data_IF_931538577901
#
_entry.id   IF_931538577901
#
_cell.length_a   1.000
_cell.length_b   1.000
_cell.length_c   1.000
_cell.angle_alpha   90.00
_cell.angle_beta   90.00
_cell.angle_gamma   90.00
#
_symmetry.space_group_name_H-M   'P 1'
#
loop_
_entity.id
_entity.type
_entity.pdbx_description
1 polymer ?
#
# COMPACT_ATOMS: atom_id res chain seq x y z
N UNK A 1 -26.70 -15.84 -34.30
CA UNK A 1 -27.55 -16.47 -35.55
C UNK A 1 -29.16 -16.68 -34.82
N UNK A 2 -29.96 -15.94 -35.75
CA UNK A 2 -31.25 -15.08 -35.50
C UNK A 2 -32.29 -16.16 -34.71
N UNK A 3 -33.38 -15.92 -33.48
CA UNK A 3 -34.55 -16.02 -33.90
C UNK A 3 -34.89 -15.22 -32.76
N UNK A 4 -35.42 -13.85 -33.44
CA UNK A 4 -36.77 -13.05 -33.94
C UNK A 4 -38.26 -13.01 -32.80
N UNK A 5 -38.11 -12.20 -32.29
CA UNK A 5 -40.03 -12.04 -32.04
C UNK A 5 -40.96 -13.00 -30.99
N UNK A 6 -41.33 -12.29 -30.03
CA UNK A 6 -42.91 -12.90 -29.53
C UNK A 6 -43.28 -11.38 -29.45
N UNK A 7 -44.33 -10.91 -29.97
CA UNK A 7 -45.05 -9.70 -29.72
C UNK A 7 -45.70 -9.63 -28.59
N UNK A 8 -45.76 -8.18 -27.75
CA UNK A 8 -46.90 -7.31 -27.83
C UNK A 8 -48.45 -7.61 -28.20
N UNK A 9 -49.09 -7.44 -27.28
CA UNK A 9 -50.32 -6.52 -27.29
C UNK A 9 -50.76 -6.41 -25.89
N UNK A 10 -51.15 -5.02 -25.20
CA UNK A 10 -52.76 -4.35 -24.66
C UNK A 10 -51.93 -2.81 -24.82
N UNK A 11 -52.78 -2.67 -25.39
CA UNK A 11 -53.52 -0.64 -25.32
C UNK A 11 -54.17 -0.74 -24.15
N UNK A 12 -54.33 0.81 -23.74
CA UNK A 12 -53.89 1.83 -23.64
C UNK A 12 -54.69 2.69 -22.17
N UNK A 13 -54.38 4.01 -22.10
CA UNK A 13 -54.69 4.86 -21.45
C UNK A 13 -53.80 5.93 -20.32
N UNK A 14 -53.20 6.79 -21.14
CA UNK A 14 -52.81 8.25 -20.00
C UNK A 14 -52.32 9.17 -21.62
N UNK A 15 -52.87 10.01 -22.01
CA UNK A 15 -53.39 10.87 -20.74
C UNK A 15 -51.90 12.14 -20.53
N UNK A 16 -51.65 13.01 -21.30
CA UNK A 16 -50.38 13.80 -21.31
C UNK A 16 -50.21 14.65 -20.04
N UNK A 17 -48.83 14.68 -19.52
CA UNK A 17 -49.03 15.54 -18.72
C UNK A 17 -47.28 15.60 -19.05
N UNK A 18 -46.80 16.85 -19.08
CA UNK A 18 -45.42 17.35 -18.97
C UNK A 18 -44.52 16.55 -17.83
N UNK A 19 -43.62 16.03 -17.97
CA UNK A 19 -42.42 15.54 -17.54
C UNK A 19 -40.98 16.91 -17.12
N UNK A 20 -41.34 17.49 -16.00
CA UNK A 20 -40.55 18.28 -15.07
C UNK A 20 -40.38 17.03 -14.22
N UNK A 21 -38.73 16.96 -13.56
CA UNK A 21 -38.66 16.48 -12.33
C UNK A 21 -37.98 14.57 -12.59
N UNK A 22 -36.85 13.87 -13.30
CA UNK A 22 -35.50 13.26 -12.88
C UNK A 22 -35.34 13.94 -12.02
N UNK A 23 -35.23 13.68 -10.56
CA UNK A 23 -34.64 14.31 -9.25
C UNK A 23 -33.02 13.28 -9.39
N UNK A 24 -32.13 14.63 -10.34
CA UNK A 24 -30.79 13.56 -9.92
C UNK A 24 -30.51 13.51 -8.25
N UNK A 25 -30.58 12.50 -8.08
CA UNK A 25 -29.68 11.88 -6.32
C UNK A 25 -28.33 12.74 -6.52
N UNK A 26 -28.07 13.97 -6.54
CA UNK A 26 -27.06 14.51 -6.28
C UNK A 26 -27.00 14.54 -4.94
N UNK A 27 -25.78 13.36 -4.55
CA UNK A 27 -25.41 13.03 -3.19
C UNK A 27 -24.22 14.49 -2.69
N UNK A 28 -24.94 15.84 -2.83
CA UNK A 28 -24.08 16.95 -2.22
C UNK A 28 -23.69 16.60 -0.95
N UNK A 29 -23.15 15.76 -0.67
CA UNK A 29 -22.06 15.01 0.38
C UNK A 29 -21.08 16.13 0.64
N UNK A 30 -21.06 16.76 2.06
CA UNK A 30 -20.07 17.85 2.17
C UNK A 30 -19.22 17.40 1.74
N UNK A 31 -18.03 18.60 0.47
CA UNK A 31 -16.86 18.68 -0.03
C UNK A 31 -16.61 19.60 1.39
N UNK A 32 -16.67 19.02 2.78
CA UNK A 32 -15.90 20.21 3.57
C UNK A 32 -14.33 20.13 3.21
N UNK A 33 -13.68 20.63 3.55
CA UNK A 33 -12.48 21.46 3.00
C UNK A 33 -11.69 20.33 3.83
N UNK A 34 -10.51 19.75 3.65
CA UNK A 34 -9.91 19.51 4.87
C UNK A 34 -9.30 20.06 5.72
N UNK A 35 -9.21 19.30 7.01
CA UNK A 35 -8.10 19.81 8.22
C UNK A 35 -7.28 20.80 7.72
N UNK A 36 -6.97 21.87 7.72
CA UNK A 36 -6.02 23.09 7.57
C UNK A 36 -4.26 22.16 7.48
N UNK A 37 -4.40 21.60 8.98
CA UNK A 37 -3.24 20.70 9.45
C UNK A 37 -2.75 19.37 8.79
N UNK A 38 -3.85 18.63 8.33
CA UNK A 38 -4.28 17.78 7.67
C UNK A 38 -3.59 18.21 5.92
N UNK A 39 -3.92 19.20 5.65
CA UNK A 39 -3.78 19.73 3.82
C UNK A 39 -2.17 19.84 3.90
N UNK A 40 -2.07 20.84 5.10
CA UNK A 40 -0.27 21.26 5.05
C UNK A 40 0.55 19.73 4.99
N UNK A 41 0.20 18.65 6.35
CA UNK A 41 0.86 17.09 6.30
C UNK A 41 0.96 16.76 4.87
N UNK A 42 0.32 17.27 4.16
CA UNK A 42 -0.49 16.18 2.89
C UNK A 42 0.77 17.18 1.71
N UNK A 43 0.51 18.52 1.73
CA UNK A 43 1.64 18.97 1.06
C UNK A 43 2.91 19.25 1.40
N UNK A 44 3.12 19.11 2.25
CA UNK A 44 4.79 18.60 2.59
C UNK A 44 5.19 17.41 2.87
N UNK A 45 4.23 16.67 2.98
CA UNK A 45 4.28 14.87 2.30
C UNK A 45 4.86 14.43 0.79
N UNK A 46 3.67 15.38 -0.32
CA UNK A 46 4.29 15.35 -1.39
C UNK A 46 5.64 15.99 -1.97
N UNK A 47 5.62 16.97 -1.21
CA UNK A 47 7.08 17.83 -1.47
C UNK A 47 8.18 17.12 -1.33
N UNK A 48 8.04 16.23 -0.43
CA UNK A 48 8.95 15.23 -0.07
C UNK A 48 9.09 13.99 -1.24
N UNK A 49 8.46 13.75 -1.43
CA UNK A 49 8.65 12.74 -2.81
C UNK A 49 8.87 13.81 -4.29
N UNK A 50 7.81 14.76 -4.25
CA UNK A 50 8.26 15.85 -5.63
C UNK A 50 9.99 16.22 -5.44
N UNK A 51 10.54 16.83 -4.59
CA UNK A 51 11.65 17.50 -4.41
C UNK A 51 12.98 16.18 -4.01
N UNK A 52 12.82 15.09 -3.27
CA UNK A 52 13.99 14.51 -3.52
C UNK A 52 14.34 13.46 -4.03
N UNK A 53 13.29 13.55 -5.21
CA UNK A 53 13.48 12.45 -6.44
C UNK A 53 13.89 13.13 -7.43
N UNK A 54 14.96 12.45 -8.44
CA UNK A 54 15.06 12.67 -9.54
C UNK A 54 14.48 12.84 -10.76
N UNK A 55 14.17 13.95 -10.97
CA UNK A 55 13.37 13.75 -12.26
C UNK A 55 13.51 12.52 -13.37
N UNK A 56 14.96 12.23 -13.83
CA UNK A 56 15.10 11.84 -15.11
C UNK A 56 14.98 10.13 -14.56
N UNK A 57 15.26 10.03 -13.61
CA UNK A 57 14.95 8.26 -13.54
C UNK A 57 13.54 8.16 -12.82
N UNK A 58 13.60 9.22 -11.71
CA UNK A 58 12.17 8.68 -10.65
C UNK A 58 12.97 7.59 -9.07
N UNK A 59 13.94 7.57 -9.36
CA UNK A 59 14.50 6.46 -7.94
C UNK A 59 14.31 7.06 -7.15
N UNK A 60 13.54 6.90 -6.17
CA UNK A 60 13.33 7.61 -4.94
C UNK A 60 13.96 6.92 -3.79
N UNK A 61 14.68 8.16 -3.06
CA UNK A 61 15.42 7.20 -1.80
C UNK A 61 14.53 6.88 -0.83
N UNK A 62 15.31 6.26 0.09
CA UNK A 62 14.89 5.15 1.26
C UNK A 62 14.44 6.03 2.16
N UNK A 63 15.23 6.88 2.12
CA UNK A 63 15.22 8.02 3.44
C UNK A 63 16.12 9.26 3.03
N UNK A 64 15.72 10.20 4.18
CA UNK A 64 16.03 11.60 3.99
C UNK A 64 16.01 12.27 5.05
N UNK A 65 17.33 13.10 5.63
CA UNK A 65 18.14 13.86 4.89
C UNK A 65 19.55 13.11 4.85
N UNK A 66 19.44 12.20 5.07
CA UNK A 66 20.86 11.70 4.76
C UNK A 66 20.79 10.67 3.52
N UNK A 67 21.34 10.90 2.72
CA UNK A 67 21.27 10.41 1.18
C UNK A 67 21.81 9.12 1.79
N UNK A 68 20.25 8.54 0.59
CA UNK A 68 20.51 6.50 0.69
C UNK A 68 20.16 6.04 -0.84
N UNK A 69 20.17 4.49 -0.69
CA UNK A 69 19.82 4.28 -2.22
C UNK A 69 18.40 4.23 -1.88
N UNK A 70 17.92 4.50 -3.45
CA UNK A 70 16.43 3.99 -3.33
C UNK A 70 15.46 2.96 -3.12
N UNK A 71 14.79 3.39 -2.60
CA UNK A 71 13.73 1.94 -2.50
C UNK A 71 13.02 1.71 -3.42
N UNK A 72 12.65 0.60 -3.86
CA UNK A 72 11.58 0.47 -5.34
C UNK A 72 10.19 0.59 -4.59
N UNK A 73 10.28 0.04 -3.59
CA UNK A 73 8.56 0.58 -3.08
C UNK A 73 7.91 2.05 -2.59
N UNK A 74 9.30 2.93 -2.72
CA UNK A 74 9.01 4.22 -2.08
C UNK A 74 8.59 4.90 -3.64
N UNK A 75 9.50 4.29 -4.50
CA UNK A 75 8.82 4.54 -6.18
C UNK A 75 7.66 4.01 -6.13
N UNK A 76 7.49 3.09 -6.20
CA UNK A 76 5.35 2.97 -6.29
C UNK A 76 4.64 4.01 -5.41
N UNK A 77 5.05 4.45 -4.11
CA UNK A 77 4.41 5.24 -3.61
C UNK A 77 4.44 6.46 -4.47
N UNK A 78 5.33 7.18 -5.01
CA UNK A 78 5.63 8.19 -5.48
C UNK A 78 4.71 8.42 -6.43
N UNK A 79 4.82 7.41 -7.45
CA UNK A 79 4.06 7.29 -8.34
C UNK A 79 2.36 7.97 -8.23
N UNK A 80 2.27 7.00 -7.22
CA UNK A 80 0.38 7.79 -6.87
C UNK A 80 0.16 8.88 -6.12
N UNK A 81 1.64 9.11 -5.66
CA UNK A 81 1.69 11.32 -4.73
C UNK A 81 1.41 12.04 -5.97
N UNK A 82 2.30 11.69 -7.25
CA UNK A 82 1.90 12.51 -8.82
C UNK A 82 0.41 13.00 -9.01
N UNK A 83 -0.64 12.00 -9.42
CA UNK A 83 -1.81 12.54 -9.52
C UNK A 83 -2.58 13.00 -8.02
N UNK A 84 -2.09 12.60 -7.24
CA UNK A 84 -2.21 13.29 -5.91
C UNK A 84 -2.02 14.91 -5.69
N UNK A 85 -0.47 15.44 -6.25
CA UNK A 85 -0.23 16.59 -6.72
C UNK A 85 -1.01 17.50 -7.84
N UNK A 86 -1.70 16.76 -8.54
CA UNK A 86 -2.15 17.30 -9.45
C UNK A 86 -3.55 17.90 -8.80
N UNK A 87 -4.71 16.73 -8.35
CA UNK A 87 -5.94 16.94 -7.78
C UNK A 87 -5.83 18.40 -6.74
N UNK A 88 -4.64 18.49 -5.67
CA UNK A 88 -4.36 19.11 -4.94
C UNK A 88 -3.95 20.86 -5.49
N UNK A 89 -3.31 20.71 -7.21
CA UNK A 89 -2.66 21.70 -7.90
C UNK A 89 -1.64 22.64 -7.61
N UNK A 90 -1.00 21.50 -6.81
CA UNK A 90 0.32 21.71 -6.61
C UNK A 90 1.63 21.22 -7.85
N UNK A 91 1.17 20.63 -8.66
CA UNK A 91 1.43 20.32 -9.88
C UNK A 91 0.49 20.42 -10.72
N UNK A 92 1.30 20.63 -12.32
CA UNK A 92 -0.03 20.52 -13.11
C UNK A 92 -0.06 19.03 -13.97
N UNK A 93 -0.97 18.63 -14.56
CA UNK A 93 -1.14 17.34 -15.07
C UNK A 93 0.29 16.91 -16.39
N UNK A 94 0.95 17.76 -16.74
CA UNK A 94 1.67 17.97 -17.43
C UNK A 94 2.87 17.50 -17.39
N UNK A 95 3.72 18.08 -16.17
CA UNK A 95 4.58 17.54 -14.86
C UNK A 95 4.94 16.63 -14.30
N UNK A 96 3.50 16.17 -13.56
CA UNK A 96 3.42 14.79 -13.25
C UNK A 96 3.35 13.63 -14.42
N UNK A 97 3.26 13.49 -15.86
CA UNK A 97 2.71 12.78 -16.62
C UNK A 97 4.44 12.67 -17.46
N UNK A 98 5.32 13.78 -16.95
CA UNK A 98 6.71 13.83 -17.79
C UNK A 98 7.53 13.03 -16.90
N UNK A 99 7.22 13.01 -15.26
CA UNK A 99 7.99 12.15 -14.25
C UNK A 99 7.40 11.05 -13.96
N UNK A 100 6.14 10.89 -14.27
CA UNK A 100 5.81 9.60 -14.61
C UNK A 100 6.50 8.50 -15.53
N UNK A 101 5.72 9.33 -16.81
CA UNK A 101 6.88 8.39 -17.93
C UNK A 101 8.25 8.07 -17.55
N UNK A 102 8.96 8.88 -17.37
CA UNK A 102 10.51 8.74 -16.81
C UNK A 102 11.16 7.48 -16.16
N UNK A 103 9.87 8.02 -15.39
CA UNK A 103 10.23 6.15 -13.81
C UNK A 103 9.79 5.24 -14.65
N UNK A 104 8.75 5.61 -15.48
CA UNK A 104 7.92 4.03 -16.26
C UNK A 104 9.35 3.46 -17.20
N UNK A 105 9.30 4.16 -17.99
CA UNK A 105 10.73 3.83 -19.11
C UNK A 105 11.92 3.37 -18.46
N UNK A 106 12.10 4.28 -17.41
CA UNK A 106 13.38 3.49 -16.62
C UNK A 106 13.73 1.97 -16.04
N UNK A 107 12.23 1.61 -14.96
CA UNK A 107 11.85 0.62 -14.76
C UNK A 107 11.59 -0.66 -16.14
N UNK A 108 10.79 0.10 -17.00
CA UNK A 108 10.56 -0.58 -18.12
C UNK A 108 12.21 -1.31 -18.82
N UNK A 109 13.07 -0.25 -18.95
CA UNK A 109 14.09 -0.49 -19.76
C UNK A 109 15.37 -0.77 -19.15
N UNK A 110 15.18 -1.09 -17.41
CA UNK A 110 16.34 -1.67 -16.30
C UNK A 110 16.64 -3.16 -16.78
N UNK A 111 18.12 -3.29 -16.68
CA UNK A 111 18.22 -4.45 -17.77
C UNK A 111 18.32 -5.45 -16.21
N UNK A 112 17.80 -6.78 -16.80
CA UNK A 112 16.96 -8.01 -16.26
C UNK A 112 17.74 -9.04 -16.20
N UNK A 113 18.43 -9.90 -15.69
CA UNK A 113 19.14 -11.03 -15.39
C UNK A 113 19.69 -11.86 -13.71
N UNK A 114 20.44 -13.02 -14.11
CA UNK A 114 20.49 -13.94 -12.85
C UNK A 114 21.56 -13.32 -12.26
N UNK A 115 22.38 -12.32 -12.64
CA UNK A 115 23.86 -11.77 -12.40
C UNK A 115 23.60 -10.69 -10.88
N UNK A 116 24.55 -10.87 -10.28
CA UNK A 116 24.93 -10.68 -8.72
C UNK A 116 24.75 -8.90 -8.50
N UNK A 117 25.10 -8.35 -10.21
CA UNK A 117 25.62 -7.06 -10.26
C UNK A 117 24.80 -6.34 -11.46
N UNK A 118 25.10 -5.05 -11.98
CA UNK A 118 24.58 -4.95 -12.94
C UNK A 118 23.36 -4.88 -13.53
N UNK A 119 22.49 -5.56 -12.86
CA UNK A 119 20.98 -5.78 -13.10
C UNK A 119 20.06 -4.50 -11.98
N UNK A 120 18.67 -4.60 -12.40
CA UNK A 120 17.74 -4.02 -11.41
C UNK A 120 17.23 -4.94 -10.93
N UNK A 121 16.95 -6.30 -11.76
CA UNK A 121 16.37 -7.43 -10.99
C UNK A 121 16.22 -8.73 -11.94
N UNK A 122 15.32 -9.42 -11.74
CA UNK A 122 15.24 -10.67 -12.29
C UNK A 122 14.10 -11.34 -12.34
N UNK A 123 13.47 -12.04 -13.33
CA UNK A 123 12.37 -12.15 -13.82
C UNK A 123 10.91 -11.76 -13.49
N UNK A 124 11.34 -10.81 -13.91
CA UNK A 124 10.28 -9.01 -14.21
C UNK A 124 9.90 -8.59 -12.50
N UNK A 125 10.66 -9.53 -11.84
CA UNK A 125 10.91 -8.51 -10.18
C UNK A 125 12.21 -7.76 -9.96
N UNK A 126 12.22 -6.81 -9.01
CA UNK A 126 13.23 -5.66 -8.63
C UNK A 126 13.36 -6.52 -7.72
N UNK A 127 15.05 -5.71 -7.65
CA UNK A 127 15.26 -5.81 -5.95
C UNK A 127 15.14 -4.66 -5.24
N UNK A 128 14.81 -5.08 -3.94
CA UNK A 128 14.34 -4.15 -3.03
C UNK A 128 15.02 -2.62 -2.88
N UNK A 129 16.60 -2.10 -2.76
CA UNK A 129 17.17 -1.29 -2.98
C UNK A 129 17.74 -1.69 -4.51
N UNK A 130 17.54 -0.20 -5.16
CA UNK A 130 18.53 0.18 -6.55
C UNK A 130 19.80 1.49 -6.11
N UNK A 131 20.94 1.40 -6.59
CA UNK A 131 21.98 2.39 -6.88
C UNK A 131 21.03 3.74 -7.17
N UNK A 132 21.38 4.82 -6.56
CA UNK A 132 20.51 5.72 -7.12
C UNK A 132 21.25 6.44 -8.32
N UNK A 133 22.37 6.34 -8.66
CA UNK A 133 23.13 6.81 -9.83
C UNK A 133 22.58 6.19 -11.23
N UNK A 134 23.17 4.17 -10.81
CA UNK A 134 23.16 3.22 -11.59
C UNK A 134 21.83 2.88 -11.73
N UNK A 135 21.29 2.63 -11.08
CA UNK A 135 20.12 1.94 -11.13
C UNK A 135 19.92 0.42 -11.17
N UNK A 136 21.41 -0.09 -10.23
CA UNK A 136 21.32 -1.47 -10.40
C UNK A 136 21.38 -1.74 -9.13
N UNK A 137 20.76 -3.20 -8.25
CA UNK A 137 20.71 -3.75 -7.48
C UNK A 137 22.02 -3.14 -6.28
N UNK A 138 21.28 -2.34 -5.20
CA UNK A 138 22.29 -2.40 -4.41
C UNK A 138 22.68 -2.96 -3.36
N UNK A 139 24.26 -3.22 -3.09
CA UNK A 139 24.87 -4.03 -2.66
C UNK A 139 24.50 -5.46 -2.84
N UNK A 140 23.99 -6.28 -1.44
CA UNK A 140 23.98 -7.62 -1.99
C UNK A 140 21.83 -7.62 -1.68
N UNK A 141 21.46 -6.69 -1.59
CA UNK A 141 19.71 -6.79 -0.68
C UNK A 141 19.33 -8.16 -1.81
N UNK A 142 17.97 -8.60 -1.11
CA UNK A 142 17.16 -9.62 -2.41
C UNK A 142 16.71 -8.68 -3.43
N UNK A 143 16.12 -9.34 -4.54
CA UNK A 143 15.26 -9.31 -4.76
C UNK A 143 13.69 -9.42 -4.03
N UNK A 144 12.84 -8.87 -3.92
CA UNK A 144 11.66 -8.28 -3.39
C UNK A 144 10.72 -8.83 -4.12
N UNK A 145 9.57 -9.38 -3.31
CA UNK A 145 8.15 -9.91 -3.98
C UNK A 145 7.20 -8.78 -3.79
N UNK A 146 6.87 -8.10 -2.30
CA UNK A 146 6.70 -7.00 -2.07
C UNK A 146 6.99 -5.80 -2.68
N UNK A 147 7.89 -5.43 -2.84
CA UNK A 147 8.82 -4.12 -3.11
C UNK A 147 8.42 -3.91 -4.53
N UNK A 148 8.55 -5.28 -5.19
CA UNK A 148 7.98 -5.66 -6.71
C UNK A 148 6.21 -5.22 -6.76
N UNK A 149 5.65 -5.87 -5.67
CA UNK A 149 4.46 -5.44 -6.07
C UNK A 149 3.77 -4.06 -5.55
N UNK A 150 4.83 -3.32 -4.57
CA UNK A 150 4.08 -2.50 -4.01
C UNK A 150 5.12 -0.68 -5.39
N UNK A 151 5.85 -1.36 -5.69
CA UNK A 151 6.11 -0.66 -7.23
C UNK A 151 4.61 -0.65 -8.31
N UNK A 152 4.30 -2.26 -8.49
CA UNK A 152 2.95 -2.27 -9.51
C UNK A 152 1.63 -1.41 -9.03
N UNK A 153 1.65 -1.44 -8.10
CA UNK A 153 0.34 -0.91 -7.08
C UNK A 153 0.35 0.73 -7.68
N UNK A 154 1.80 1.09 -7.56
CA UNK A 154 1.58 2.84 -7.67
C UNK A 154 1.68 2.73 -9.45
N UNK A 155 2.03 1.91 -10.27
CA UNK A 155 2.43 1.81 -11.64
C UNK A 155 0.95 1.72 -12.48
N UNK A 156 0.20 0.88 -11.53
CA UNK A 156 -1.06 0.26 -12.07
C UNK A 156 -1.97 1.78 -11.88
N UNK A 157 -1.81 2.41 -10.35
CA UNK A 157 -2.98 3.51 -10.24
C UNK A 157 -2.16 4.65 -11.33
N UNK A 158 -1.19 5.26 -11.34
CA UNK A 158 -0.51 6.02 -12.75
C UNK A 158 -1.29 5.64 -13.91
N UNK A 159 -1.14 4.53 -14.25
CA UNK A 159 -1.95 4.12 -15.40
C UNK A 159 -3.11 4.24 -15.99
N UNK A 160 -3.77 4.36 -14.33
CA UNK A 160 -5.33 4.20 -14.37
C UNK A 160 -5.65 5.80 -14.50
N UNK A 161 -4.94 6.85 -13.71
CA UNK A 161 -4.69 8.09 -13.51
C UNK A 161 -5.15 8.93 -15.05
N UNK A 162 -3.66 8.63 -15.57
CA UNK A 162 -3.47 8.53 -16.94
C UNK A 162 -4.02 8.10 -17.81
N UNK A 163 -5.50 8.82 -18.27
CA UNK A 163 -6.30 7.50 -19.27
C UNK A 163 -6.72 8.61 -20.69
N UNK A 164 -6.04 9.55 -20.89
CA UNK A 164 -6.13 10.46 -22.10
C UNK A 164 -5.55 9.90 -23.36
N UNK A 165 -5.68 10.57 -24.16
CA UNK A 165 -5.57 10.27 -25.61
C UNK A 165 -4.03 10.72 -26.00
N UNK A 166 -3.53 11.74 -24.80
CA UNK A 166 -2.04 12.44 -25.18
C UNK A 166 -0.78 10.93 -25.28
N UNK A 167 0.12 11.52 -26.47
CA UNK A 167 1.15 10.28 -27.27
C UNK A 167 1.39 9.64 -25.30
N UNK A 168 2.16 10.18 -24.53
CA UNK A 168 3.07 10.18 -23.44
C UNK A 168 2.33 9.26 -22.46
N UNK A 169 0.54 9.63 -22.14
CA UNK A 169 -0.13 9.02 -21.32
C UNK A 169 -0.87 7.37 -22.05
N UNK A 170 -0.37 7.54 -23.29
CA UNK A 170 -0.86 6.30 -23.97
C UNK A 170 0.38 5.10 -23.46
N UNK A 171 1.41 5.32 -23.77
CA UNK A 171 3.21 5.39 -23.60
C UNK A 171 3.48 5.02 -22.31
N UNK A 172 2.70 5.71 -20.93
CA UNK A 172 2.94 5.26 -19.10
C UNK A 172 1.87 3.92 -19.98
N UNK A 173 0.15 4.09 -19.98
CA UNK A 173 -0.42 2.75 -20.11
C UNK A 173 0.24 1.25 -20.44
N UNK A 174 1.20 1.66 -21.89
CA UNK A 174 1.63 0.49 -22.04
C UNK A 174 2.76 -0.17 -21.83
N UNK A 175 3.94 0.77 -21.10
CA UNK A 175 4.81 0.50 -20.82
C UNK A 175 4.54 -0.21 -19.27
N UNK A 176 3.89 0.56 -18.79
CA UNK A 176 3.19 -0.18 -17.67
C UNK A 176 2.69 -2.22 -17.60
N UNK A 177 1.60 -1.87 -18.47
CA UNK A 177 0.92 -2.90 -18.31
C UNK A 177 2.05 -3.97 -19.36
N UNK A 178 3.06 -3.61 -20.07
CA UNK A 178 4.76 -4.69 -20.20
C UNK A 178 5.64 -4.91 -19.03
N UNK A 179 5.80 -3.84 -18.00
CA UNK A 179 5.92 -4.15 -16.87
C UNK A 179 5.28 -5.11 -15.75
N UNK A 180 4.05 -5.16 -15.54
CA UNK A 180 3.21 -5.72 -14.60
C UNK A 180 3.16 -7.49 -15.47
N UNK A 181 3.03 -7.37 -17.04
CA UNK A 181 3.16 -8.79 -17.86
C UNK A 181 4.25 -9.65 -17.69
N UNK A 182 5.78 -9.15 -17.49
CA UNK A 182 6.89 -9.89 -17.47
C UNK A 182 7.30 -10.54 -16.12
N UNK A 183 6.30 -10.29 -14.88
CA UNK A 183 6.63 -10.42 -13.83
C UNK A 183 6.29 -12.39 -14.02
N UNK A 184 7.13 -12.96 -13.55
CA UNK A 184 7.19 -14.22 -13.68
C UNK A 184 6.43 -14.96 -11.82
N UNK A 185 5.24 -15.08 -11.50
CA UNK A 185 4.80 -15.17 -10.38
C UNK A 185 4.97 -16.11 -9.91
N UNK A 186 4.78 -17.47 -10.64
CA UNK A 186 4.75 -18.83 -10.49
C UNK A 186 6.73 -19.30 -10.20
N UNK A 187 7.63 -18.54 -10.88
CA UNK A 187 9.02 -18.88 -10.39
C UNK A 187 9.32 -18.17 -8.87
N UNK A 188 8.52 -17.34 -8.16
CA UNK A 188 8.40 -17.37 -6.71
C UNK A 188 7.85 -18.15 -5.86
N UNK A 189 7.13 -19.19 -6.24
CA UNK A 189 5.83 -20.30 -6.04
C UNK A 189 6.92 -21.85 -5.55
N UNK A 190 8.01 -21.52 -4.39
CA UNK A 190 8.86 -22.48 -4.40
C UNK A 190 8.37 -23.88 -3.61
N UNK A 191 7.56 -23.34 -2.44
CA UNK A 191 6.89 -24.58 -1.34
C UNK A 191 5.54 -24.36 -1.48
N UNK A 192 5.06 -24.95 -2.37
CA UNK A 192 3.48 -24.59 -2.29
C UNK A 192 3.08 -24.28 -3.20
N UNK A 193 1.78 -23.79 -2.54
CA UNK A 193 1.15 -22.59 -3.15
C UNK A 193 1.42 -20.98 -2.25
N UNK A 194 2.27 -20.98 -1.44
CA UNK A 194 3.36 -20.13 -0.94
C UNK A 194 4.19 -19.31 -1.84
N UNK A 195 3.94 -18.10 -1.63
CA UNK A 195 5.04 -16.88 -2.56
C UNK A 195 6.00 -16.30 -1.63
N UNK A 196 7.68 -17.00 -2.03
CA UNK A 196 8.63 -16.67 -1.50
C UNK A 196 8.48 -14.98 -1.35
N UNK A 197 9.04 -14.66 -0.37
CA UNK A 197 9.17 -13.05 0.38
C UNK A 197 10.95 -12.27 -0.58
N UNK A 198 11.40 -13.44 -0.75
CA UNK A 198 12.82 -13.18 -1.52
C UNK A 198 13.42 -13.80 -2.01
N UNK A 199 14.54 -13.38 -3.31
CA UNK A 199 15.58 -14.30 -3.47
C UNK A 199 16.56 -13.38 -3.79
N UNK A 200 18.03 -13.95 -3.46
CA UNK A 200 19.25 -13.49 -3.95
C UNK A 200 20.00 -14.56 -4.96
N UNK A 201 20.48 -14.02 -6.08
CA UNK A 201 21.67 -14.70 -6.78
C UNK A 201 22.98 -15.36 -6.44
N UNK A 202 23.16 -15.01 -4.50
CA UNK A 202 23.95 -15.92 -4.41
C UNK A 202 23.68 -16.98 -3.89
N UNK A 203 22.61 -16.85 -3.01
CA UNK A 203 22.04 -18.47 -2.49
C UNK A 203 20.71 -18.44 -2.71
N UNK A 204 20.15 -18.20 -3.58
CA UNK A 204 18.26 -18.57 -4.33
C UNK A 204 17.81 -18.04 -3.06
N UNK A 205 16.35 -18.63 -3.29
CA UNK A 205 15.28 -18.19 -2.28
C UNK A 205 15.54 -17.98 -0.43
N UNK A 206 14.84 -16.99 -0.28
CA UNK A 206 15.07 -17.17 1.20
C UNK A 206 14.06 -18.30 1.98
N UNK A 207 14.32 -18.37 2.84
CA UNK A 207 13.45 -19.19 4.01
C UNK A 207 12.38 -18.83 3.99
N UNK A 208 11.91 -17.61 4.28
CA UNK A 208 10.41 -16.76 4.36
C UNK A 208 9.13 -16.95 2.80
N UNK A 209 8.19 -17.55 3.16
CA UNK A 209 7.31 -16.95 2.46
C UNK A 209 6.35 -16.31 2.77
N UNK A 210 5.33 -15.63 1.87
CA UNK A 210 3.99 -14.76 2.18
C UNK A 210 2.93 -16.02 2.63
N UNK A 211 2.56 -15.80 4.41
CA UNK A 211 1.58 -16.40 4.65
C UNK A 211 1.09 -14.90 5.54
N UNK A 212 -0.07 -14.56 6.04
CA UNK A 212 -1.35 -13.79 6.35
C UNK A 212 -1.53 -13.91 8.27
N UNK A 213 -1.60 -13.22 8.62
CA UNK A 213 -1.81 -11.84 7.72
C UNK A 213 -0.96 -10.63 8.04
N UNK A 214 -0.50 -10.30 7.57
CA UNK A 214 0.50 -8.88 7.13
C UNK A 214 0.52 -8.00 5.73
N UNK A 215 1.64 -7.40 5.56
CA UNK A 215 1.73 -6.24 4.74
C UNK A 215 1.77 -6.53 3.30
N UNK A 216 1.60 -8.01 2.91
CA UNK A 216 2.24 -9.06 1.79
C UNK A 216 0.81 -9.46 0.87
N UNK A 217 -0.16 -8.93 1.49
CA UNK A 217 -1.90 -9.14 0.56
C UNK A 217 -1.45 -8.82 -0.93
N UNK A 218 -1.21 -7.40 -0.94
CA UNK A 218 -1.29 -7.31 -2.78
C UNK A 218 0.07 -7.56 -3.48
N UNK A 219 1.05 -8.89 -2.63
CA UNK A 219 2.09 -9.70 -3.50
C UNK A 219 1.01 -11.09 -4.06
N UNK A 220 -0.10 -11.34 -3.33
CA UNK A 220 -0.67 -12.44 -3.83
C UNK A 220 -2.00 -12.21 -4.47
N UNK A 221 -2.72 -11.25 -4.03
CA UNK A 221 -3.45 -10.33 -5.13
C UNK A 221 -2.95 -9.89 -6.77
N UNK A 222 -2.05 -9.54 -6.93
CA UNK A 222 -1.01 -9.37 -8.17
C UNK A 222 -0.77 -10.50 -8.95
N UNK A 223 -0.43 -11.59 -8.22
CA UNK A 223 0.24 -12.50 -8.73
C UNK A 223 -1.16 -13.63 -9.30
N UNK A 224 -2.06 -13.37 -8.41
CA UNK A 224 -3.49 -14.28 -8.86
C UNK A 224 -3.98 -13.61 -9.94
N UNK A 225 -4.03 -11.78 -10.21
CA UNK A 225 -4.50 -11.47 -11.71
C UNK A 225 -3.35 -11.25 -12.22
N UNK A 226 -2.31 -11.68 -12.39
CA UNK A 226 -1.17 -11.60 -13.17
C UNK A 226 -1.97 -12.08 -14.76
N UNK A 227 -1.80 -11.51 -16.39
CA UNK A 227 -2.39 -11.67 -17.23
C UNK A 227 -1.63 -12.85 -18.10
N UNK A 228 -0.22 -12.99 -17.71
CA UNK A 228 0.93 -13.64 -18.30
C UNK A 228 1.13 -14.96 -17.85
N UNK A 229 1.42 -14.48 -15.82
CA UNK A 229 1.80 -15.73 -15.43
C UNK A 229 1.00 -15.72 -14.02
N UNK A 230 -0.35 -16.02 -14.20
CA UNK A 230 -0.81 -16.15 -12.77
C UNK A 230 -0.78 -17.15 -12.10
N UNK A 231 -0.48 -17.03 -10.74
CA UNK A 231 -0.51 -18.45 -9.84
C UNK A 231 -1.65 -18.70 -9.93
N UNK A 232 -1.92 -20.43 -8.82
CA UNK A 232 -2.87 -20.68 -8.55
C UNK A 232 -3.81 -20.11 -7.59
N UNK A 233 -5.17 -19.85 -7.54
CA UNK A 233 -6.14 -19.23 -6.72
C UNK A 233 -5.62 -20.06 -5.25
N UNK A 234 -5.54 -21.26 -5.09
CA UNK A 234 -4.88 -21.81 -3.89
C UNK A 234 -4.18 -21.13 -3.27
N UNK A 235 -3.16 -19.93 -3.92
CA UNK A 235 -2.57 -19.16 -3.24
C UNK A 235 -3.00 -18.73 -1.63
N UNK A 236 -4.14 -17.81 -2.22
CA UNK A 236 -4.90 -16.92 -1.31
C UNK A 236 -5.34 -18.28 -0.18
N UNK A 237 -5.96 -19.10 -0.60
CA UNK A 237 -6.20 -20.22 0.69
C UNK A 237 -4.77 -20.58 1.53
N UNK A 238 -3.72 -20.71 0.62
CA UNK A 238 -2.29 -21.04 1.60
C UNK A 238 -1.76 -19.31 2.14
N UNK A 239 -2.27 -18.07 1.81
CA UNK A 239 -2.29 -16.47 2.54
C UNK A 239 -3.03 -16.95 4.02
N UNK A 240 -4.49 -17.31 3.39
CA UNK A 240 -5.23 -17.29 4.96
C UNK A 240 -5.27 -18.24 5.99
N UNK A 241 -3.78 -19.27 5.63
CA UNK A 241 -4.28 -21.05 6.40
C UNK A 241 -3.20 -20.42 8.15
N UNK A 242 -2.90 -19.44 8.16
CA UNK A 242 -2.00 -19.30 9.19
C UNK A 242 -3.13 -18.29 10.33
N UNK A 243 -4.14 -17.69 10.04
CA UNK A 243 -4.99 -16.69 10.63
C UNK A 243 -5.15 -17.23 11.85
N UNK A 244 -5.98 -18.01 12.59
CA UNK A 244 -6.24 -18.58 13.26
C UNK A 244 -5.21 -18.91 14.43
N UNK A 245 -3.93 -19.41 13.52
CA UNK A 245 -2.72 -19.36 14.59
C UNK A 245 -2.09 -18.40 14.95
N UNK A 246 -2.13 -17.50 14.08
CA UNK A 246 -0.61 -16.35 14.42
C UNK A 246 -1.47 -15.10 14.44
N UNK A 247 -2.49 -15.16 13.59
CA UNK A 247 -3.09 -13.67 13.83
C UNK A 247 -4.73 -13.39 14.36
N UNK A 248 -5.24 -14.05 14.91
CA UNK A 248 -6.77 -13.85 15.14
C UNK A 248 -6.23 -13.54 16.27
N UNK A 249 -7.01 -12.15 16.91
CA UNK A 249 -6.79 -12.11 18.18
C UNK A 249 -8.08 -11.00 19.09
N UNK A 250 -8.19 -10.90 19.87
CA UNK A 250 -9.12 -9.87 20.69
C UNK A 250 -8.06 -8.79 21.66
N UNK A 251 -6.73 -9.00 21.38
CA UNK A 251 -6.01 -8.78 22.43
C UNK A 251 -6.37 -6.83 21.92
N UNK A 252 -6.87 -6.09 23.39
CA UNK A 252 -6.46 -4.67 23.23
C UNK A 252 -8.29 -4.42 22.88
N UNK A 253 -8.89 -5.01 22.71
CA UNK A 253 -10.65 -4.51 22.04
C UNK A 253 -11.10 -5.66 20.84
N UNK A 254 -11.69 -5.32 20.35
CA UNK A 254 -12.49 -6.31 19.56
C UNK A 254 -11.60 -6.79 18.77
N UNK A 255 -12.38 -8.33 18.39
CA UNK A 255 -11.78 -9.17 17.45
C UNK A 255 -11.54 -9.06 16.26
N UNK A 256 -9.85 -9.11 15.59
CA UNK A 256 -9.34 -8.79 14.68
C UNK A 256 -8.17 -9.60 13.97
N UNK A 257 -8.20 -9.63 12.72
CA UNK A 257 -6.60 -10.32 12.10
C UNK A 257 -5.16 -9.29 12.95
N UNK A 258 -4.42 -9.35 13.98
CA UNK A 258 -3.52 -9.07 13.89
C UNK A 258 -2.30 -8.69 12.94
N UNK A 259 -1.53 -7.90 13.16
CA UNK A 259 -0.19 -7.64 12.36
C UNK A 259 0.07 -6.47 13.36
N UNK A 260 1.41 -6.41 14.58
CA UNK A 260 2.19 -5.72 15.01
C UNK A 260 2.01 -4.51 14.81
N UNK A 261 3.46 -4.12 13.89
CA UNK A 261 3.26 -2.67 13.02
C UNK A 261 1.88 -2.77 12.20
N UNK A 262 1.32 -0.92 12.86
CA UNK A 262 0.24 -0.46 11.69
C UNK A 262 0.31 -0.63 10.49
N UNK A 263 1.31 -0.48 9.74
CA UNK A 263 1.47 -0.36 7.99
C UNK A 263 1.28 -1.33 7.55
N UNK A 264 1.07 -3.14 7.80
CA UNK A 264 0.32 -3.89 7.51
C UNK A 264 -0.96 -3.68 6.90
N UNK A 265 -1.77 -2.56 7.63
CA UNK A 265 -3.24 -2.44 7.80
C UNK A 265 -3.44 -1.22 6.92
N UNK A 266 -2.16 -0.37 6.02
CA UNK A 266 -2.52 0.44 5.43
C UNK A 266 -1.84 0.19 3.85
N UNK A 267 -0.51 -0.29 3.80
CA UNK A 267 0.25 -0.42 2.38
C UNK A 267 -0.46 -1.30 1.03
N UNK A 268 -1.49 -2.58 1.56
CA UNK A 268 -1.90 -3.00 0.16
C UNK A 268 -3.65 -2.42 0.12
N UNK A 269 -3.80 -1.62 1.11
CA UNK A 269 -5.38 -0.52 1.41
C UNK A 269 -4.89 0.35 0.43
N UNK A 270 -3.48 1.23 0.33
CA UNK A 270 -3.85 2.36 -0.66
C UNK A 270 -4.00 2.26 -2.35
N UNK A 271 -4.06 1.04 -2.48
CA UNK A 271 -4.18 0.88 -4.14
C UNK A 271 -5.98 -0.25 -4.43
N UNK A 272 -6.02 -1.00 -3.22
CA UNK A 272 -7.11 -1.50 -3.05
C UNK A 272 -8.07 -1.38 -1.86
N UNK A 273 -9.37 -0.60 -2.36
CA UNK A 273 -10.16 -0.97 -1.71
C UNK A 273 -11.24 -2.52 -1.56
N UNK A 274 -10.58 -2.42 -0.02
CA UNK A 274 -11.73 -3.72 1.25
C UNK A 274 -12.78 -3.32 1.84
N UNK A 275 -13.24 -2.37 1.40
CA UNK A 275 -14.68 -2.16 1.85
C UNK A 275 -15.78 -3.23 0.95
N UNK A 276 -16.51 -3.80 1.70
CA UNK A 276 -17.17 -4.75 1.00
C UNK A 276 -16.63 -6.19 0.31
N UNK A 277 -15.42 -5.93 0.16
CA UNK A 277 -14.58 -7.51 -0.20
C UNK A 277 -14.33 -8.64 0.85
N UNK A 278 -15.35 -9.58 1.20
CA UNK A 278 -14.94 -10.77 1.86
C UNK A 278 -14.76 -11.70 1.41
N UNK A 279 -13.29 -12.85 1.32
CA UNK A 279 -13.49 -14.06 1.48
C UNK A 279 -13.86 -14.94 2.41
N UNK A 280 -13.82 -16.42 1.99
CA UNK A 280 -14.29 -16.74 2.90
C UNK A 280 -14.41 -16.65 4.36
N UNK A 281 -12.83 -16.21 4.95
CA UNK A 281 -12.90 -16.73 6.39
C UNK A 281 -13.29 -15.34 7.01
N UNK A 282 -13.00 -14.23 6.15
CA UNK A 282 -13.51 -12.66 6.86
C UNK A 282 -15.26 -12.98 6.81
N UNK A 283 -16.19 -13.04 5.45
CA UNK A 283 -17.44 -13.90 6.13
C UNK A 283 -17.48 -14.78 6.85
N UNK A 284 -17.16 -15.67 7.62
CA UNK A 284 -17.12 -16.06 8.83
C UNK A 284 -17.24 -15.18 10.04
N UNK A 285 -16.76 -14.27 9.99
CA UNK A 285 -16.01 -13.39 10.94
C UNK A 285 -17.00 -12.28 10.90
N UNK A 286 -18.07 -12.01 9.61
CA UNK A 286 -18.77 -11.37 9.37
C UNK A 286 -18.47 -9.55 9.40
N UNK A 287 -17.31 -9.46 8.73
CA UNK A 287 -16.76 -8.34 8.74
C UNK A 287 -15.72 -7.97 7.49
N UNK A 288 -15.57 -7.10 6.88
CA UNK A 288 -14.59 -7.32 6.00
C UNK A 288 -12.79 -7.02 6.06
N UNK A 289 -11.89 -6.53 5.49
CA UNK A 289 -10.76 -6.01 5.95
C UNK A 289 -10.82 -4.58 5.84
N UNK A 290 -11.55 -3.93 5.53
CA UNK A 290 -11.75 -2.73 5.99
C UNK A 290 -11.93 -2.31 7.44
N UNK A 291 -12.91 -2.74 7.92
CA UNK A 291 -13.33 -3.08 8.95
C UNK A 291 -12.32 -3.78 10.28
N UNK A 292 -11.43 -4.67 9.33
CA UNK A 292 -10.56 -5.70 10.29
C UNK A 292 -9.35 -4.25 10.31
N UNK A 293 -8.98 -3.76 9.61
CA UNK A 293 -7.82 -2.84 10.10
C UNK A 293 -8.44 -1.14 11.00
N UNK A 294 -9.62 -0.77 10.58
CA UNK A 294 -10.18 -0.33 11.55
C UNK A 294 -9.86 -0.64 13.58
N UNK A 295 -10.31 -2.14 13.31
CA UNK A 295 -10.15 -2.54 14.54
C UNK A 295 -8.30 -2.39 15.41
N UNK A 296 -7.26 -3.21 14.16
CA UNK A 296 -6.00 -2.65 14.45
C UNK A 296 -5.92 -1.43 14.93
N UNK A 297 -6.48 -0.36 13.94
CA UNK A 297 -6.06 0.98 14.78
C UNK A 297 -6.36 1.17 15.88
N UNK A 298 -7.83 0.68 16.59
CA UNK A 298 -7.99 1.18 17.49
C UNK A 298 -7.97 -0.20 18.43
N UNK A 299 -7.06 -1.33 18.37
CA UNK A 299 -6.31 -1.68 19.22
C UNK A 299 -4.90 -0.88 19.98
N UNK A 300 -4.13 -0.50 18.39
CA UNK A 300 -3.29 0.51 18.35
C UNK A 300 -4.10 1.68 19.68
N UNK A 301 -4.52 2.30 19.34
CA UNK A 301 -5.05 3.24 20.86
C UNK A 301 -5.38 2.70 21.68
N UNK A 302 -5.63 1.17 22.45
CA UNK A 302 -6.49 0.96 23.71
C UNK A 302 -4.94 0.61 24.58
N UNK A 303 -4.18 0.17 23.18
CA UNK A 303 -2.67 -0.16 23.57
C UNK A 303 -1.69 1.07 24.49
N UNK A 304 -1.56 2.17 23.92
CA UNK A 304 -1.62 3.37 24.00
C UNK A 304 -1.56 3.72 25.60
N UNK A 305 -3.25 3.59 25.47
CA UNK A 305 -3.87 4.54 26.49
C UNK A 305 -4.15 3.63 27.63
N UNK A 306 -3.52 2.11 27.80
CA UNK A 306 -2.75 1.01 28.77
C UNK A 306 -1.46 1.34 29.09
N UNK A 307 -0.94 1.58 28.48
CA UNK A 307 0.19 2.29 28.69
C UNK A 307 1.22 1.16 29.86
N UNK A 308 1.40 -0.17 29.89
CA UNK A 308 1.91 -1.10 30.73
C UNK A 308 3.09 -0.85 30.88
N UNK A 309 4.08 -0.53 30.09
CA UNK A 309 5.57 -0.06 29.79
C UNK A 309 5.54 1.43 30.56
N UNK A 310 4.48 2.16 31.10
CA UNK A 310 4.70 3.21 32.05
C UNK A 310 5.78 4.47 31.25
N UNK A 311 5.21 4.44 29.48
CA UNK A 311 6.33 5.74 28.40
C UNK A 311 5.69 7.10 28.34
N UNK A 312 6.75 7.77 28.61
CA UNK A 312 6.00 9.17 28.53
C UNK A 312 5.09 9.54 26.90
N UNK A 313 4.46 10.28 27.14
CA UNK A 313 3.41 10.75 26.05
C UNK A 313 2.93 9.88 25.69
N UNK A 314 2.61 8.50 25.81
CA UNK A 314 1.37 7.05 25.77
C UNK A 314 0.07 7.65 26.19
N UNK A 315 -0.53 8.05 25.17
CA UNK A 315 -2.23 7.86 25.65
C UNK A 315 -3.13 7.88 24.14
N UNK A 316 -4.20 7.88 24.50
CA UNK A 316 -5.57 7.62 23.81
C UNK A 316 -5.54 8.73 22.60
N UNK A 317 -4.25 9.86 22.63
CA UNK A 317 -4.17 10.81 21.77
C UNK A 317 -3.11 10.97 21.44
N UNK A 318 -1.76 10.23 22.01
CA UNK A 318 -0.62 9.71 21.39
C UNK A 318 -0.28 8.50 21.43
N UNK A 319 -0.57 8.23 20.37
CA UNK A 319 -0.14 6.61 19.89
C UNK A 319 0.38 6.06 18.32
N UNK A 320 0.60 5.29 18.02
CA UNK A 320 1.23 4.79 16.46
C UNK A 320 2.30 3.79 16.83
N UNK A 321 2.46 2.52 17.02
CA UNK A 321 3.72 2.03 16.50
C UNK A 321 3.25 1.15 15.27
N UNK A 322 4.81 1.17 14.74
CA UNK A 322 4.58 0.92 13.00
C UNK A 322 6.60 0.59 12.86
N UNK A 323 7.01 -0.16 12.12
CA UNK A 323 7.87 -0.22 11.74
C UNK A 323 8.51 0.88 11.78
N UNK A 324 10.10 1.81 11.98
CA UNK A 324 10.52 2.97 12.04
C UNK A 324 12.06 3.17 12.40
N UNK A 325 12.33 4.42 12.05
CA UNK A 325 13.94 4.46 12.83
C UNK A 325 13.28 4.56 14.45
N UNK A 326 14.46 4.22 14.99
CA UNK A 326 14.30 4.41 16.72
C UNK A 326 16.05 5.14 17.00
N UNK A 327 16.18 5.01 18.57
CA UNK A 327 17.02 5.67 19.50
C UNK A 327 18.63 4.88 19.00
N UNK A 328 18.17 3.70 18.90
CA UNK A 328 19.62 3.07 18.45
C UNK A 328 19.82 1.56 19.11
N UNK A 329 20.08 0.85 19.17
CA UNK A 329 20.45 -0.55 19.45
C UNK A 329 21.47 -0.32 20.74
N UNK A 330 20.61 -0.36 22.45
CA UNK A 330 21.06 -0.21 23.50
C UNK A 330 20.08 -0.65 24.31
N UNK A 331 20.92 -0.55 25.47
CA UNK A 331 19.59 -0.77 26.77
C UNK A 331 19.98 0.57 27.96
N UNK A 332 19.13 0.82 28.87
CA UNK A 332 19.25 1.51 29.59
C UNK A 332 18.38 1.31 30.76
N UNK A 333 18.62 2.01 32.19
CA UNK A 333 17.72 1.62 33.26
C UNK A 333 17.13 3.22 33.03
N UNK A 334 15.93 3.22 32.72
CA UNK A 334 15.10 4.46 33.43
C UNK A 334 14.29 4.25 34.18
N UNK A 335 14.42 5.04 35.43
CA UNK A 335 13.05 4.85 36.20
C UNK A 335 13.08 3.46 37.52
N UNK A 336 14.29 3.19 37.15
CA UNK A 336 14.74 1.51 38.08
C UNK A 336 14.07 0.23 37.12
N UNK A 337 13.63 0.36 36.07
CA UNK A 337 13.36 -0.45 34.75
C UNK A 337 14.44 -0.50 33.65
N UNK A 338 15.03 -1.51 33.49
CA UNK A 338 15.80 -2.02 32.19
C UNK A 338 15.01 -1.75 31.26
N UNK A 339 15.56 -1.00 29.86
CA UNK A 339 14.80 -0.92 28.81
C UNK A 339 15.18 -0.98 27.45
N UNK A 340 14.85 -2.18 26.56
CA UNK A 340 16.13 -2.39 25.76
C UNK A 340 15.30 -1.22 24.46
N UNK A 341 16.08 -0.49 23.60
CA UNK A 341 15.51 0.25 22.22
C UNK A 341 16.19 -0.42 21.07
N UNK A 342 15.65 -0.17 19.92
CA UNK A 342 15.90 -0.30 18.87
C UNK A 342 16.28 0.73 17.59
N UNK A 343 17.52 0.27 16.97
CA UNK A 343 17.63 1.33 15.44
C UNK A 343 16.18 1.23 14.63
N UNK A 344 16.62 0.29 13.71
CA UNK A 344 15.34 0.23 12.96
C UNK A 344 14.55 -0.71 13.46
N UNK A 345 13.10 -0.86 13.75
CA UNK A 345 12.47 -2.24 13.96
C UNK A 345 11.17 -2.55 14.06
N UNK A 346 10.47 -3.40 13.63
CA UNK A 346 9.24 -3.91 13.71
C UNK A 346 8.22 -3.71 14.49
N UNK A 347 7.65 -2.04 15.29
CA UNK A 347 6.92 -1.93 16.73
C UNK A 347 5.68 -2.14 16.82
N UNK A 348 4.89 -3.00 17.27
CA UNK A 348 3.37 -2.53 17.42
C UNK A 348 2.74 -3.53 19.17
N UNK A 349 1.98 -3.17 19.24
CA UNK A 349 1.34 -3.43 20.48
C UNK A 349 1.70 -4.55 21.18
N UNK A 350 3.12 -4.49 22.17
CA UNK A 350 3.24 -5.79 23.07
C UNK A 350 4.64 -6.58 22.25
N UNK A 351 5.05 -6.07 21.33
CA UNK A 351 5.88 -6.32 19.79
C UNK A 351 7.75 -5.55 19.83
N UNK A 352 8.15 -5.13 20.31
CA UNK A 352 9.35 -4.46 20.40
C UNK A 352 8.70 -3.15 21.10
N UNK A 353 7.70 -3.00 21.81
CA UNK A 353 7.57 -1.50 22.22
C UNK A 353 8.71 -0.50 22.67
N UNK A 354 9.44 -0.01 21.92
CA UNK A 354 10.87 0.55 23.18
C UNK A 354 9.76 2.09 23.28
N UNK A 355 8.91 2.51 23.48
CA UNK A 355 8.51 3.59 23.58
C UNK A 355 8.21 4.76 22.68
N UNK A 356 9.12 4.61 21.51
CA UNK A 356 9.02 4.93 20.16
C UNK A 356 7.52 5.01 19.06
N UNK A 357 7.20 6.44 19.16
CA UNK A 357 6.23 6.59 18.29
C UNK A 357 6.38 7.07 16.23
N UNK A 358 6.14 6.11 15.49
CA UNK A 358 6.21 6.55 14.61
C UNK A 358 4.81 7.51 13.52
N UNK A 359 4.96 8.63 13.67
CA UNK A 359 3.83 10.02 13.28
C UNK A 359 2.37 9.53 14.65
N UNK A 360 2.78 10.47 15.38
CA UNK A 360 1.85 10.15 16.63
C UNK A 360 0.15 10.92 15.75
N UNK A 361 -0.97 9.95 15.91
CA UNK A 361 -2.44 10.41 15.72
C UNK A 361 -2.71 11.19 16.82
N UNK A 362 -2.89 12.74 16.72
CA UNK A 362 -3.47 13.21 16.93
C UNK A 362 -5.47 13.45 16.96
N UNK A 363 -5.71 13.12 17.62
CA UNK A 363 -7.64 13.12 17.05
C UNK A 363 -8.18 14.94 17.19
N UNK A 364 -8.55 15.36 16.41
CA UNK A 364 -9.00 16.54 16.62
C UNK A 364 -9.68 17.10 17.50
N UNK A 365 -9.82 18.26 18.53
CA UNK A 365 -10.68 18.19 19.58
C UNK A 365 -12.12 18.31 19.82
N UNK A 366 -12.71 18.05 18.62
CA UNK A 366 -13.91 17.80 18.62
C UNK A 366 -15.10 16.43 19.16
N UNK A 367 -15.95 16.74 19.80
CA UNK A 367 -17.01 15.33 20.49
C UNK A 367 -17.79 15.36 19.44
N UNK A 368 -17.82 15.51 18.33
CA UNK A 368 -19.10 14.71 17.09
C UNK A 368 -18.53 14.01 15.80
N UNK A 369 -18.75 13.15 16.70
CA UNK A 369 -18.49 11.29 15.91
C UNK A 369 -16.15 11.01 15.74
N UNK A 370 -16.11 10.16 15.76
CA UNK A 370 -14.71 9.77 14.95
C UNK A 370 -14.98 9.66 13.60
N UNK A 371 -14.45 10.59 12.79
CA UNK A 371 -13.84 10.15 11.51
C UNK A 371 -12.47 9.61 11.84
N UNK A 372 -12.32 8.49 12.07
CA UNK A 372 -10.63 7.93 11.77
C UNK A 372 -10.65 8.01 9.85
N UNK A 373 -9.77 8.84 9.74
CA UNK A 373 -9.01 9.26 8.38
C UNK A 373 -9.73 8.47 7.65
N UNK A 374 -10.67 8.46 6.80
CA UNK A 374 -11.01 8.19 5.51
C UNK A 374 -9.82 8.36 4.27
N UNK A 375 -9.74 6.98 3.97
CA UNK A 375 -9.30 7.12 2.64
C UNK A 375 -10.01 8.01 1.51
N UNK A 376 -9.37 8.41 1.35
CA UNK A 376 -9.36 9.47 0.48
C UNK A 376 -10.78 8.93 -0.59
N UNK A 377 -12.13 9.82 -0.55
CA UNK A 377 -12.38 10.57 -1.79
C UNK A 377 -12.24 9.88 -3.38
N UNK A 378 -12.36 9.22 -4.00
CA UNK A 378 -12.38 8.87 -5.31
C UNK A 378 -12.75 10.35 -5.85
N UNK A 379 -12.28 10.35 -7.10
CA UNK A 379 -12.66 11.11 -8.49
C UNK A 379 -13.43 10.27 -9.09
#
# INVERSE_FOLDING_TARGET
MDRRRFLLTSCAAAGGLSLTGLGACASTGPTGALDPEIAELQERTFRWFWDVTPHATGLTPDRWPTPSFCSVAAVGSALTVYPIGVENGWITRDQARERTLSTVRFFHDAPQGPQATGVSGHKGFFYHFLDMQTGHRFGTTELSTVDTALLLGGMLFAARYFDGEHADEVEIRRLVEAVYARVEWPWAQVRGHKISMGWHPETGFIPHDWDGYNEGMLVILLAMASPTHPVDPAAWAAWCSTYDTLSWTDRWGQPYLHFAPLFGHQYSHMWVDFRGILDPYMRDKGFDYFENSRRAAYAQQAYARANTGNWTGYSDQVWGLTACDGPGDFVLDIAGREREFFSYSARGPGERDDGTIARPRRRPPSPSRPRLSSPASRP
#
